data_IF_053542284214
#
_entry.id   IF_053542284214
#
_cell.length_a   1.000
_cell.length_b   1.000
_cell.length_c   1.000
_cell.angle_alpha   90.00
_cell.angle_beta   90.00
_cell.angle_gamma   90.00
#
_symmetry.space_group_name_H-M   'P 1'
#
loop_
_entity.id
_entity.type
_entity.pdbx_description
1 polymer ?
#
# COMPACT_ATOMS: atom_id res chain seq x y z
N UNK A 1 -29.79 29.60 -17.41
CA UNK A 1 -29.11 28.47 -16.92
C UNK A 1 -27.46 28.08 -17.43
N UNK A 2 -26.13 28.29 -16.82
CA UNK A 2 -24.63 28.19 -17.43
C UNK A 2 -24.91 26.34 -17.61
N UNK A 3 -24.69 26.28 -18.51
CA UNK A 3 -24.80 24.62 -18.95
C UNK A 3 -23.03 24.39 -18.93
N UNK A 4 -22.56 23.72 -18.31
CA UNK A 4 -21.28 22.67 -18.49
C UNK A 4 -20.78 21.79 -19.49
N UNK A 5 -19.38 22.14 -19.94
CA UNK A 5 -19.47 21.18 -20.67
C UNK A 5 -18.24 20.06 -20.16
N UNK A 6 -18.75 19.04 -19.74
CA UNK A 6 -17.30 18.46 -19.73
C UNK A 6 -17.87 16.43 -19.74
N UNK A 7 -16.99 15.64 -19.63
CA UNK A 7 -16.88 14.17 -20.01
C UNK A 7 -17.54 13.77 -18.75
N UNK A 8 -18.74 13.00 -19.22
CA UNK A 8 -19.63 12.10 -18.06
C UNK A 8 -19.41 10.58 -18.62
N UNK A 9 -18.58 10.17 -18.95
CA UNK A 9 -18.31 8.37 -19.23
C UNK A 9 -17.11 8.71 -18.31
N UNK A 10 -17.41 7.55 -17.31
CA UNK A 10 -16.18 6.84 -16.66
C UNK A 10 -14.91 6.78 -17.31
N UNK A 11 -15.47 5.68 -18.58
CA UNK A 11 -14.04 5.00 -18.98
C UNK A 11 -13.34 5.62 -19.88
N UNK A 12 -14.19 6.67 -20.49
CA UNK A 12 -13.22 7.98 -21.15
C UNK A 12 -12.66 8.75 -20.35
N UNK A 13 -13.03 9.25 -19.17
CA UNK A 13 -12.06 9.76 -18.39
C UNK A 13 -10.82 8.81 -17.72
N UNK A 14 -11.30 7.54 -17.17
CA UNK A 14 -10.14 6.75 -17.37
C UNK A 14 -8.91 6.79 -18.44
N UNK A 15 -9.15 6.65 -19.73
CA UNK A 15 -8.21 6.55 -20.77
C UNK A 15 -7.63 7.23 -20.90
N UNK A 16 -8.00 8.82 -20.83
CA UNK A 16 -7.97 10.02 -21.43
C UNK A 16 -6.73 10.54 -19.95
N UNK A 17 -6.97 10.07 -18.71
CA UNK A 17 -6.60 11.02 -17.48
C UNK A 17 -5.25 9.80 -17.76
N UNK A 18 -4.96 8.43 -17.82
CA UNK A 18 -4.03 7.89 -18.31
C UNK A 18 -3.16 7.84 -19.15
N UNK A 19 -3.52 8.50 -20.54
CA UNK A 19 -3.10 8.78 -21.64
C UNK A 19 -1.89 10.72 -21.24
N UNK A 20 -2.68 11.08 -20.95
CA UNK A 20 -2.11 12.12 -20.14
C UNK A 20 -1.05 11.90 -19.37
N UNK A 21 -1.26 10.73 -18.05
CA UNK A 21 -0.36 10.89 -17.10
C UNK A 21 1.21 10.16 -18.32
N UNK A 22 1.06 9.05 -18.85
CA UNK A 22 1.90 8.76 -19.49
C UNK A 22 2.97 9.44 -20.98
N UNK A 23 2.19 10.55 -21.17
CA UNK A 23 2.97 11.76 -21.75
C UNK A 23 3.37 12.64 -20.97
N UNK A 24 2.88 12.74 -19.27
CA UNK A 24 3.66 13.53 -18.43
C UNK A 24 4.67 13.44 -17.37
N UNK A 25 4.90 12.01 -17.05
CA UNK A 25 5.40 11.38 -16.36
C UNK A 25 6.69 10.54 -16.78
N UNK A 26 7.62 11.55 -16.30
CA UNK A 26 9.15 10.63 -16.45
C UNK A 26 8.91 9.03 -15.86
N UNK A 27 8.68 7.82 -16.56
CA UNK A 27 8.88 6.32 -16.45
C UNK A 27 9.97 5.65 -16.92
N UNK A 28 11.15 6.21 -17.43
CA UNK A 28 12.21 5.48 -17.95
C UNK A 28 12.92 4.39 -17.47
N UNK A 29 12.98 5.05 -15.81
CA UNK A 29 13.55 4.23 -14.90
C UNK A 29 12.81 3.07 -14.49
N UNK A 30 11.51 2.61 -14.79
CA UNK A 30 10.51 1.85 -14.68
C UNK A 30 10.53 0.53 -15.49
N UNK A 31 10.78 -0.58 -15.50
CA UNK A 31 10.33 -1.39 -16.10
C UNK A 31 8.95 -1.47 -16.10
N UNK A 32 8.23 -2.35 -17.60
CA UNK A 32 6.45 -2.53 -17.78
C UNK A 32 6.08 -2.38 -16.22
N UNK A 33 5.97 -3.55 -15.84
CA UNK A 33 5.10 -3.58 -15.27
C UNK A 33 4.93 -2.72 -13.34
N UNK A 34 6.25 -2.13 -13.37
CA UNK A 34 6.47 -0.93 -12.61
C UNK A 34 5.94 -0.06 -12.65
N UNK A 35 6.16 0.25 -14.12
CA UNK A 35 5.57 1.71 -14.94
C UNK A 35 3.82 1.74 -14.62
N UNK A 36 3.57 0.31 -14.84
CA UNK A 36 1.59 0.25 -14.70
C UNK A 36 1.32 0.75 -13.26
N UNK A 37 1.94 0.58 -12.34
CA UNK A 37 2.25 0.60 -10.77
C UNK A 37 2.24 1.91 -10.86
N UNK A 38 3.34 2.64 -11.25
CA UNK A 38 3.29 3.88 -11.24
C UNK A 38 2.63 5.04 -11.76
N UNK A 39 1.79 4.61 -12.94
CA UNK A 39 1.17 5.40 -13.50
C UNK A 39 -0.23 5.52 -12.89
N UNK A 40 -0.99 4.42 -12.35
CA UNK A 40 -1.92 4.33 -11.07
C UNK A 40 -1.34 5.11 -9.62
N UNK A 41 -0.64 4.77 -9.17
CA UNK A 41 0.02 5.93 -7.93
C UNK A 41 -0.39 7.48 -8.78
N UNK A 42 0.31 7.56 -9.41
CA UNK A 42 -0.11 8.84 -10.00
C UNK A 42 -1.24 9.23 -10.50
N UNK A 43 -1.76 8.68 -10.96
CA UNK A 43 -3.78 9.06 -11.14
C UNK A 43 -3.62 9.31 -9.91
N UNK A 44 -3.71 8.15 -8.61
CA UNK A 44 -4.26 8.48 -7.45
C UNK A 44 -4.12 9.89 -6.32
N UNK A 45 -2.72 10.02 -7.04
CA UNK A 45 -2.05 11.53 -6.26
C UNK A 45 -2.59 13.02 -6.71
N UNK A 46 -2.76 12.88 -8.53
CA UNK A 46 -2.74 13.93 -9.14
C UNK A 46 -1.29 14.71 -9.06
N UNK A 47 -0.39 14.24 -9.07
CA UNK A 47 1.33 14.39 -8.78
C UNK A 47 1.82 13.82 -9.68
N UNK A 48 2.55 13.79 -11.25
CA UNK A 48 2.87 13.41 -12.11
C UNK A 48 4.61 13.12 -11.29
N UNK A 49 5.07 14.21 -10.42
CA UNK A 49 6.43 14.44 -9.60
C UNK A 49 6.13 13.18 -8.98
N UNK A 50 5.47 12.64 -8.27
CA UNK A 50 5.31 11.90 -7.12
C UNK A 50 6.35 10.31 -7.70
N UNK A 51 6.25 10.47 -9.43
CA UNK A 51 7.21 9.36 -10.02
C UNK A 51 8.56 9.19 -9.69
N UNK A 52 9.19 10.26 -9.39
CA UNK A 52 10.34 10.55 -9.09
C UNK A 52 10.97 9.99 -7.19
N UNK A 53 9.85 9.53 -6.84
CA UNK A 53 9.91 8.98 -5.28
C UNK A 53 9.76 7.59 -5.38
N UNK A 54 9.22 6.98 -5.84
CA UNK A 54 8.87 5.61 -5.97
C UNK A 54 9.68 4.43 -6.30
N UNK A 55 10.14 4.11 -5.02
CA UNK A 55 11.28 2.59 -5.14
C UNK A 55 10.75 1.24 -5.15
N UNK A 56 11.35 0.47 -6.05
CA UNK A 56 11.10 -0.68 -5.90
C UNK A 56 12.13 -1.38 -6.28
N UNK A 57 12.24 -2.49 -4.78
CA UNK A 57 13.17 -3.43 -4.85
C UNK A 57 13.11 -4.57 -6.12
N UNK A 58 14.06 -5.33 -6.26
CA UNK A 58 14.46 -5.79 -7.10
C UNK A 58 13.18 -6.91 -7.81
N UNK A 59 12.34 -6.79 -8.58
CA UNK A 59 11.33 -8.10 -8.63
C UNK A 59 10.14 -8.49 -7.85
N UNK A 60 9.72 -7.12 -6.76
CA UNK A 60 8.75 -6.24 -5.86
C UNK A 60 7.36 -6.72 -6.90
N UNK A 61 7.05 -6.34 -7.89
CA UNK A 61 6.12 -6.54 -8.50
C UNK A 61 5.58 -7.29 -9.07
N UNK A 62 6.67 -8.24 -9.68
CA UNK A 62 6.20 -9.90 -9.86
C UNK A 62 5.88 -11.05 -8.33
N UNK A 63 6.83 -10.83 -7.36
CA UNK A 63 6.40 -11.06 -6.24
C UNK A 63 4.87 -11.10 -5.78
N UNK A 64 4.52 -9.85 -5.62
CA UNK A 64 3.70 -9.07 -4.86
C UNK A 64 2.27 -9.70 -5.92
N UNK A 65 2.23 -9.48 -7.13
CA UNK A 65 1.16 -10.24 -8.02
C UNK A 65 1.26 -11.40 -8.11
N UNK A 66 2.02 -12.25 -8.19
CA UNK A 66 2.44 -13.49 -8.01
C UNK A 66 1.51 -14.28 -6.09
N UNK A 67 1.72 -13.38 -5.21
CA UNK A 67 1.25 -13.85 -4.29
C UNK A 67 -0.12 -13.59 -4.20
N UNK A 68 -0.18 -12.34 -4.56
CA UNK A 68 -2.49 -11.76 -4.94
C UNK A 68 -3.24 -12.77 -6.05
N UNK A 69 -2.20 -13.31 -6.40
CA UNK A 69 -2.87 -14.66 -7.52
C UNK A 69 -2.86 -15.95 -7.24
N UNK A 70 -2.02 -16.20 -6.23
CA UNK A 70 -2.13 -16.82 -5.26
C UNK A 70 -3.41 -16.94 -3.96
N UNK A 71 -4.19 -16.17 -3.89
CA UNK A 71 -5.12 -15.23 -2.91
C UNK A 71 -4.09 -15.57 -1.20
N UNK A 72 -2.97 -14.58 -1.55
CA UNK A 72 -2.78 -14.12 -0.15
C UNK A 72 -3.37 -12.75 0.15
N UNK A 73 -3.50 -12.71 1.57
CA UNK A 73 -4.39 -11.54 2.25
C UNK A 73 -3.30 -10.17 2.10
N UNK A 74 -4.21 -9.17 2.35
CA UNK A 74 -4.23 -8.19 1.86
C UNK A 74 -3.87 -7.68 3.55
N UNK A 75 -2.82 -7.21 4.39
CA UNK A 75 -2.30 -6.24 5.55
C UNK A 75 -2.54 -5.19 4.94
N UNK A 76 -3.05 -4.20 5.62
CA UNK A 76 -3.47 -2.75 6.05
C UNK A 76 -2.88 -2.23 6.76
N UNK A 77 -2.24 -1.25 7.21
CA UNK A 77 -2.37 -0.45 8.61
C UNK A 77 -3.55 0.38 8.74
N UNK A 78 -3.97 0.85 7.81
CA UNK A 78 -5.48 1.83 7.69
C UNK A 78 -6.20 1.48 6.87
N UNK A 79 -7.63 1.52 7.67
CA UNK A 79 -8.59 1.16 6.96
C UNK A 79 -9.02 2.13 5.85
N UNK A 80 -8.46 3.76 5.55
CA UNK A 80 -8.68 4.12 4.18
C UNK A 80 -7.96 3.14 3.02
N UNK A 81 -6.43 3.03 3.63
CA UNK A 81 -5.77 1.81 2.26
C UNK A 81 -7.11 0.55 1.66
N UNK A 82 -7.79 0.05 3.13
CA UNK A 82 -8.56 -1.50 2.59
C UNK A 82 -9.69 -0.51 2.15
N UNK A 83 -10.09 0.73 2.06
CA UNK A 83 -11.76 1.14 1.24
C UNK A 83 -11.38 1.69 -0.06
N UNK A 84 -9.70 2.15 -0.26
CA UNK A 84 -9.03 2.24 -1.39
C UNK A 84 -9.03 1.07 -2.62
N UNK A 85 -8.66 -0.27 -2.03
CA UNK A 85 -8.58 -1.34 -2.75
C UNK A 85 -9.42 -2.01 -3.66
N UNK A 86 -10.22 -1.75 -5.17
CA UNK A 86 -11.56 -1.99 -5.49
C UNK A 86 -11.57 -3.29 -5.62
N UNK A 87 -12.26 -4.27 -4.72
CA UNK A 87 -12.65 -5.60 -4.64
C UNK A 87 -12.85 -6.27 -6.08
N UNK A 88 -13.51 -5.29 -6.72
CA UNK A 88 -13.53 -6.30 -8.27
C UNK A 88 -12.57 -6.66 -9.14
N UNK A 89 -11.03 -6.01 -8.67
CA UNK A 89 -9.71 -6.45 -8.94
C UNK A 89 -9.02 -7.19 -8.47
N UNK A 90 -9.55 -7.54 -7.40
CA UNK A 90 -8.75 -8.99 -6.78
C UNK A 90 -8.66 -9.98 -7.43
N UNK A 91 -7.60 -10.90 -7.93
CA UNK A 91 -7.44 -12.18 -8.68
C UNK A 91 -7.90 -13.42 -7.85
N UNK A 92 -8.04 -13.01 -6.68
CA UNK A 92 -8.30 -14.53 -6.21
C UNK A 92 -9.62 -14.20 -4.49
N UNK A 93 -10.23 -13.15 -5.12
CA UNK A 93 -10.88 -12.99 -3.90
C UNK A 93 -10.21 -12.72 -2.72
N UNK A 94 -9.12 -12.32 -2.48
CA UNK A 94 -8.16 -11.68 -1.81
C UNK A 94 -8.87 -11.05 -0.02
N UNK A 95 -8.45 -11.88 0.73
CA UNK A 95 -9.09 -10.93 2.38
C UNK A 95 -8.03 -9.43 2.32
N UNK A 96 -8.93 -8.43 2.37
CA UNK A 96 -7.66 -7.10 2.72
C UNK A 96 -8.24 -6.72 4.56
N UNK A 97 -7.31 -6.50 4.89
CA UNK A 97 -7.36 -6.88 6.85
C UNK A 97 -7.19 -5.50 6.88
N UNK A 98 -7.56 -4.99 7.96
CA UNK A 98 -7.07 -3.75 8.84
C UNK A 98 -7.64 -4.05 10.97
N UNK A 99 -6.03 -4.37 11.06
CA UNK A 99 -6.72 -4.85 12.28
C UNK A 99 -6.61 -3.73 13.62
N UNK A 100 -6.24 -2.15 12.89
CA UNK A 100 -6.41 -0.63 13.65
C UNK A 100 -7.18 -0.96 14.90
N UNK A 101 -9.05 -1.38 14.16
CA UNK A 101 -9.98 -0.95 15.27
C UNK A 101 -10.40 -2.03 15.72
N UNK A 102 -9.52 -2.97 15.43
CA UNK A 102 -9.29 -4.63 16.74
C UNK A 102 -9.57 -3.51 18.31
N UNK A 103 -10.32 -3.87 19.14
CA UNK A 103 -10.51 -3.73 20.23
C UNK A 103 -8.92 -4.16 21.28
N UNK A 104 -8.44 -5.13 20.90
CA UNK A 104 -6.78 -5.52 21.41
C UNK A 104 -5.98 -4.99 20.90
N UNK A 105 -5.81 -4.37 19.86
CA UNK A 105 -5.00 -3.15 19.53
C UNK A 105 -5.01 -2.12 20.71
N UNK A 106 -5.76 -1.43 20.75
CA UNK A 106 -5.41 -0.44 21.79
C UNK A 106 -4.99 -0.69 23.43
N UNK A 107 -5.49 -1.77 23.62
CA UNK A 107 -4.56 -2.66 24.74
C UNK A 107 -3.37 -3.24 24.81
N UNK A 108 -2.73 -3.43 23.70
CA UNK A 108 -1.52 -4.02 23.56
C UNK A 108 -0.79 -3.16 22.87
N UNK A 109 -1.44 -2.01 22.76
CA UNK A 109 -0.46 -0.55 22.77
C UNK A 109 -0.15 0.32 23.69
N UNK A 110 -1.33 0.29 24.80
CA UNK A 110 -0.86 0.25 25.85
C UNK A 110 0.56 -0.52 26.90
N UNK A 111 0.34 -1.74 26.63
CA UNK A 111 1.27 -2.36 27.30
C UNK A 111 2.65 -3.03 26.32
N UNK A 112 2.65 -2.40 25.36
CA UNK A 112 4.37 -1.91 24.78
C UNK A 112 4.30 -0.73 24.16
N UNK A 113 3.96 0.39 24.82
CA UNK A 113 4.24 1.58 25.17
C UNK A 113 4.56 2.46 23.51
N UNK A 114 3.49 1.56 23.03
CA UNK A 114 3.68 1.97 21.36
C UNK A 114 2.29 2.78 20.94
N UNK A 115 2.03 3.54 19.22
CA UNK A 115 0.84 3.46 18.56
C UNK A 115 -0.15 2.47 18.54
N UNK A 116 -1.62 2.80 18.41
CA UNK A 116 -2.20 1.59 18.22
C UNK A 116 -2.34 1.27 16.84
N UNK A 117 -1.40 1.84 15.16
CA UNK A 117 -1.14 1.40 14.03
C UNK A 117 -0.26 -0.03 14.23
N UNK A 118 0.83 0.82 15.31
CA UNK A 118 2.00 -0.41 15.67
C UNK A 118 1.44 -1.54 16.32
N UNK A 119 0.68 -1.37 17.10
CA UNK A 119 0.45 -2.27 18.30
C UNK A 119 -0.70 -3.39 17.44
N UNK A 120 -1.51 -3.00 16.21
CA UNK A 120 -2.47 -3.63 15.13
C UNK A 120 -1.43 -4.61 14.51
N UNK A 121 -0.17 -4.80 14.67
CA UNK A 121 0.71 -5.56 13.56
C UNK A 121 0.59 -6.88 14.02
N UNK A 122 0.79 -6.67 15.85
CA UNK A 122 1.13 -8.18 16.33
C UNK A 122 -0.40 -9.17 16.44
N UNK A 123 -1.62 -8.46 15.69
CA UNK A 123 -2.88 -8.90 15.34
C UNK A 123 -2.88 -9.55 14.28
N UNK A 124 -1.63 -9.53 13.21
CA UNK A 124 -1.53 -10.32 11.91
C UNK A 124 -1.36 -11.76 12.20
N UNK A 125 -0.18 -12.02 13.09
CA UNK A 125 -0.32 -13.18 13.57
C UNK A 125 1.15 -14.12 12.62
N UNK A 126 0.35 -15.38 12.75
CA UNK A 126 0.89 -16.79 11.50
C UNK A 126 0.30 -16.21 9.83
N UNK A 127 -1.10 -15.68 9.80
CA UNK A 127 -1.41 -14.96 8.71
C UNK A 127 -0.36 -14.01 8.49
N UNK A 128 0.92 -13.34 9.08
CA UNK A 128 1.04 -13.13 7.91
C UNK A 128 2.21 -13.37 6.75
N UNK A 129 2.37 -14.62 6.97
CA UNK A 129 3.24 -15.47 6.01
C UNK A 129 2.98 -15.65 4.67
N UNK A 130 3.90 -15.09 3.87
CA UNK A 130 3.52 -15.05 2.42
C UNK A 130 2.07 -13.85 1.82
N UNK A 131 1.47 -13.17 2.71
CA UNK A 131 0.88 -12.45 3.26
C UNK A 131 1.74 -11.00 2.03
N UNK A 132 0.65 -10.19 1.67
CA UNK A 132 1.22 -8.68 0.95
C UNK A 132 0.66 -7.82 2.31
N UNK A 133 1.58 -6.94 2.70
CA UNK A 133 1.44 -6.01 3.47
C UNK A 133 1.11 -4.38 2.55
N UNK A 134 0.48 -3.56 3.12
CA UNK A 134 0.04 -2.37 2.89
C UNK A 134 0.15 -1.48 4.03
N UNK A 135 1.81 -0.87 4.37
CA UNK A 135 1.57 0.63 4.96
C UNK A 135 1.45 1.40 4.64
N UNK A 136 0.05 1.64 4.26
CA UNK A 136 -0.22 3.54 3.88
C UNK A 136 -0.23 4.74 4.77
N UNK A 137 -0.15 4.62 5.92
CA UNK A 137 -0.43 5.77 6.82
C UNK A 137 0.73 6.03 7.86
N UNK A 138 0.86 4.85 8.85
CA UNK A 138 1.42 4.85 9.88
C UNK A 138 3.43 4.60 9.80
N UNK A 139 4.17 5.24 9.85
CA UNK A 139 5.33 5.15 9.81
C UNK A 139 5.88 3.94 11.40
N UNK A 140 5.10 4.38 12.27
CA UNK A 140 5.26 3.52 13.74
C UNK A 140 4.53 2.49 13.11
N UNK A 141 3.46 1.80 12.03
CA UNK A 141 3.64 0.80 11.58
C UNK A 141 4.51 0.03 11.14
N UNK A 142 5.13 0.40 10.21
CA UNK A 142 6.13 -0.01 9.52
C UNK A 142 7.38 -0.54 10.44
N UNK A 143 8.04 0.50 11.57
CA UNK A 143 9.35 0.33 12.30
C UNK A 143 8.63 -1.02 13.21
N UNK A 144 7.51 -1.01 13.76
CA UNK A 144 7.55 -2.23 14.49
C UNK A 144 7.16 -3.27 13.72
N UNK A 145 6.46 -3.42 12.64
CA UNK A 145 6.95 -4.50 11.40
C UNK A 145 8.00 -5.48 11.44
N UNK A 146 9.35 -4.22 11.34
CA UNK A 146 10.57 -4.33 10.84
C UNK A 146 11.06 -4.88 12.10
N UNK A 147 10.69 -4.88 12.84
CA UNK A 147 11.53 -4.58 14.82
C UNK A 147 10.61 -6.34 14.76
N UNK A 148 9.65 -6.65 14.66
CA UNK A 148 9.09 -8.47 14.23
C UNK A 148 9.36 -8.99 13.84
N UNK A 149 10.08 -8.32 12.20
CA UNK A 149 10.51 -9.50 11.49
C UNK A 149 12.00 -9.31 11.56
N UNK A 150 12.66 -9.06 12.31
CA UNK A 150 14.34 -9.09 12.68
C UNK A 150 14.25 -9.72 13.74
N UNK A 151 13.24 -9.71 14.87
CA UNK A 151 13.19 -10.38 15.84
C UNK A 151 12.70 -11.82 15.98
N UNK A 152 12.45 -12.22 14.81
CA UNK A 152 11.57 -13.55 14.12
C UNK A 152 10.51 -14.28 14.87
N UNK A 153 9.42 -12.75 15.33
CA UNK A 153 8.07 -12.92 16.41
C UNK A 153 6.98 -13.08 15.17
N UNK A 154 7.44 -12.56 14.08
CA UNK A 154 6.55 -12.42 13.08
C UNK A 154 6.86 -13.47 11.46
N UNK A 155 6.04 -14.43 10.76
CA UNK A 155 6.76 -14.86 9.40
C UNK A 155 6.92 -13.77 8.65
N UNK A 156 7.54 -14.10 7.37
CA UNK A 156 8.15 -13.22 6.35
C UNK A 156 6.96 -13.20 5.31
N UNK A 157 6.48 -12.07 5.27
CA UNK A 157 5.25 -11.63 3.70
C UNK A 157 5.82 -11.75 2.79
N UNK A 158 5.39 -11.74 1.98
CA UNK A 158 5.78 -11.80 0.60
C UNK A 158 5.95 -10.56 -0.10
N UNK A 159 5.46 -9.57 0.41
CA UNK A 159 5.70 -8.28 -0.26
C UNK A 159 5.47 -7.20 0.85
N UNK A 160 6.61 -5.68 0.83
CA UNK A 160 5.85 -4.75 1.81
C UNK A 160 5.60 -3.70 0.71
N UNK A 161 4.59 -3.32 1.05
CA UNK A 161 4.45 -1.56 0.56
C UNK A 161 4.48 -0.67 1.88
N UNK A 162 5.80 -0.01 1.56
CA UNK A 162 6.11 0.78 2.51
C UNK A 162 5.68 2.27 2.08
N UNK A 163 5.05 2.95 2.33
CA UNK A 163 4.61 3.94 1.83
C UNK A 163 3.82 4.75 2.58
N UNK A 164 4.07 4.99 4.33
CA UNK A 164 3.45 5.70 4.74
C UNK A 164 4.22 7.16 4.57
N UNK A 165 2.79 7.76 4.69
CA UNK A 165 3.03 9.07 4.35
C UNK A 165 3.44 10.06 5.89
N UNK A 166 3.83 11.13 6.41
CA UNK A 166 3.85 12.22 7.74
C UNK A 166 5.03 12.82 7.98
N UNK A 167 5.38 13.71 8.41
CA UNK A 167 6.66 14.88 8.35
C UNK A 167 7.13 13.98 9.74
N UNK A 168 7.11 13.18 10.72
CA UNK A 168 7.68 12.60 11.49
C UNK A 168 8.10 11.08 11.70
N UNK A 169 9.28 10.43 11.39
CA UNK A 169 9.92 9.00 11.00
C UNK A 169 8.95 8.39 10.13
N UNK A 170 8.05 9.19 8.84
CA UNK A 170 7.69 8.44 7.46
C UNK A 170 8.96 7.81 6.97
N UNK A 171 9.94 9.47 6.35
CA UNK A 171 11.06 8.78 5.50
C UNK A 171 12.32 7.76 6.51
N UNK A 172 12.43 8.07 7.72
CA UNK A 172 13.39 6.95 8.50
C UNK A 172 12.89 5.75 8.45
N UNK A 173 11.38 5.61 8.60
CA UNK A 173 10.50 3.97 8.06
C UNK A 173 10.93 3.39 6.87
N UNK A 174 10.68 4.34 5.85
CA UNK A 174 11.07 3.45 4.79
C UNK A 174 12.39 3.36 4.06
N UNK A 175 13.43 4.04 5.07
CA UNK A 175 14.95 3.79 4.75
C UNK A 175 15.65 3.02 5.11
N UNK A 176 15.17 2.66 6.70
CA UNK A 176 14.84 1.46 7.38
C UNK A 176 15.14 -0.05 6.67
#
# INVERSE_FOLDING_TARGET
MTEYDYIRDGMAIYEQSFAIIRAETDLSRFNEAEADMAVRMVHAAGSVDAAQHFEFAPGFVEVARAALASGAPIFCDANMVVHGVTAARLPANNEVICTLRDPRAAEIAAEIGNTRSAAAIRLWGDRLAGAVVAIGNAPTALFYLLELLRDGALPKPAAILGMPVGFVGAAESKDA
#
